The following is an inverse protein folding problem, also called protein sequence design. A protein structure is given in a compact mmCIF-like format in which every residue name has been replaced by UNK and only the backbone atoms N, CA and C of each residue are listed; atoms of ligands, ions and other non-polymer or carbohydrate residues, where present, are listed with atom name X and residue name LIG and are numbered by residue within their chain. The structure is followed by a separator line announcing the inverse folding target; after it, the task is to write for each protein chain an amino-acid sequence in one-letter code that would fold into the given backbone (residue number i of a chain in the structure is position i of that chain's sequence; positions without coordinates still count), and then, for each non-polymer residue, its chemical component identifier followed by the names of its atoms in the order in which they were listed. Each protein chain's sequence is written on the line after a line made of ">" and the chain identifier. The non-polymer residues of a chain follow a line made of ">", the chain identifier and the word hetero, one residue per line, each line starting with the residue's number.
data_IF_322579158967
#
_entry.id   IF_322579158967
#
_cell.length_a   1.000
_cell.length_b   1.000
_cell.length_c   1.000
_cell.angle_alpha   90.00
_cell.angle_beta   90.00
_cell.angle_gamma   90.00
#
_symmetry.space_group_name_H-M   'P 1'
#
loop_
_entity.id
_entity.type
_entity.pdbx_description
1 polymer ?
#
# COMPACT_ATOMS: atom_id res chain seq x y z
N UNK A 1 -24.85 0.24 -8.09
CA UNK A 1 -24.30 -0.69 -7.99
C UNK A 1 -23.66 -0.68 -6.56
N UNK A 2 -24.02 -1.01 -4.93
CA UNK A 2 -22.79 -0.60 -3.97
C UNK A 2 -21.78 -1.57 -3.69
N UNK A 3 -20.75 -1.60 -3.81
CA UNK A 3 -19.36 -2.76 -4.22
C UNK A 3 -18.62 -2.74 -2.68
N UNK A 4 -19.20 -3.99 -1.97
CA UNK A 4 -18.68 -3.99 -0.86
C UNK A 4 -16.98 -5.26 -0.73
N UNK A 5 -16.28 -4.64 -0.60
CA UNK A 5 -15.06 -5.25 -0.40
C UNK A 5 -14.52 -5.56 0.26
N UNK A 6 -13.43 -7.04 0.89
CA UNK A 6 -13.48 -7.58 2.25
C UNK A 6 -12.21 -8.04 1.78
N UNK A 7 -10.96 -8.01 2.35
CA UNK A 7 -9.66 -8.48 1.69
C UNK A 7 -9.21 -9.69 3.09
N UNK A 8 -9.24 -10.86 2.52
CA UNK A 8 -8.73 -11.58 3.54
C UNK A 8 -7.91 -12.82 3.17
N UNK A 9 -7.38 -13.42 3.91
CA UNK A 9 -6.18 -14.75 3.49
C UNK A 9 -7.46 -15.90 3.67
N UNK A 10 -7.42 -16.78 2.80
CA UNK A 10 -7.68 -18.42 2.32
C UNK A 10 -6.92 -18.72 3.95
N UNK A 11 -8.13 -19.63 5.04
CA UNK A 11 -7.70 -20.32 5.65
C UNK A 11 -6.73 -21.80 5.34
N UNK A 12 -6.09 -22.02 6.61
CA UNK A 12 -5.39 -23.68 5.78
C UNK A 12 -6.29 -25.15 5.48
N UNK A 13 -7.44 -24.60 5.70
CA UNK A 13 -8.87 -25.70 5.10
C UNK A 13 -9.19 -25.53 3.66
N UNK A 14 -8.73 -24.02 3.32
CA UNK A 14 -9.11 -23.65 1.54
C UNK A 14 -10.69 -23.19 1.73
N UNK A 15 -11.07 -22.76 2.74
CA UNK A 15 -11.95 -22.10 3.30
C UNK A 15 -12.11 -20.39 3.35
N UNK A 16 -13.08 -19.80 3.10
CA UNK A 16 -13.08 -18.24 3.50
C UNK A 16 -14.42 -17.73 4.05
N UNK A 17 -14.59 -17.35 5.60
CA UNK A 17 -15.30 -16.55 5.91
C UNK A 17 -15.51 -15.43 5.65
N UNK A 18 -16.35 -14.87 5.29
CA UNK A 18 -17.30 -13.51 5.46
C UNK A 18 -18.06 -13.36 6.98
N UNK A 19 -17.84 -12.28 7.66
CA UNK A 19 -18.64 -11.99 8.53
C UNK A 19 -19.18 -10.59 8.60
N UNK A 20 -20.38 -10.38 9.19
CA UNK A 20 -20.64 -9.03 9.73
C UNK A 20 -21.08 -8.19 8.35
N UNK A 21 -21.15 -8.82 7.01
CA UNK A 21 -21.88 -8.37 5.54
C UNK A 21 -22.85 -7.04 5.63
N UNK A 22 -22.34 -6.01 5.26
CA UNK A 22 -23.97 -4.88 5.24
C UNK A 22 -24.80 -5.24 4.24
N UNK A 23 -25.67 -6.72 4.28
CA UNK A 23 -26.31 -6.96 3.36
C UNK A 23 -27.50 -7.33 4.39
N UNK A 24 -29.12 -7.30 4.16
CA UNK A 24 -30.32 -7.36 4.42
C UNK A 24 -30.23 -8.95 4.55
N UNK A 25 -31.18 -10.10 5.33
CA UNK A 25 -31.50 -11.69 5.10
C UNK A 25 -32.24 -11.35 3.99
N UNK A 26 -31.88 -12.54 3.20
CA UNK A 26 -32.72 -12.59 1.71
C UNK A 26 -31.71 -11.44 0.46
N UNK A 27 -31.23 -11.13 0.72
CA UNK A 27 -30.48 -10.53 -0.09
C UNK A 27 -29.72 -11.31 -1.48
N UNK A 28 -29.62 -10.99 -2.50
CA UNK A 28 -28.91 -11.88 -3.27
C UNK A 28 -28.12 -11.48 -3.68
N UNK A 29 -26.33 -11.71 -2.95
CA UNK A 29 -25.33 -10.84 -3.10
C UNK A 29 -24.49 -11.54 -4.57
N UNK A 30 -23.37 -11.27 -5.27
CA UNK A 30 -22.26 -11.83 -5.70
C UNK A 30 -21.13 -11.71 -5.10
N UNK A 31 -20.20 -13.12 -5.05
CA UNK A 31 -19.02 -13.22 -4.61
C UNK A 31 -17.82 -13.21 -5.67
N UNK A 32 -16.93 -12.66 -5.49
CA UNK A 32 -15.84 -12.14 -6.40
C UNK A 32 -14.30 -12.28 -5.61
N UNK A 33 -13.63 -13.49 -6.32
CA UNK A 33 -12.61 -14.15 -5.73
C UNK A 33 -11.40 -13.65 -6.01
N UNK A 34 -10.47 -12.60 -6.22
CA UNK A 34 -9.19 -12.75 -7.05
C UNK A 34 -8.04 -12.74 -6.05
N UNK A 35 -6.80 -13.54 -6.57
CA UNK A 35 -5.58 -13.63 -6.12
C UNK A 35 -5.52 -12.13 -5.94
N UNK A 36 -4.74 -11.51 -4.71
CA UNK A 36 -3.72 -11.03 -5.07
C UNK A 36 -2.57 -11.25 -5.25
N UNK A 37 -1.75 -10.75 -6.27
CA UNK A 37 -0.40 -10.84 -5.99
C UNK A 37 -0.21 -10.27 -5.06
N UNK A 38 0.53 -10.55 -3.87
CA UNK A 38 1.39 -10.00 -3.01
C UNK A 38 2.73 -9.23 -3.85
N UNK A 39 2.36 -7.76 -4.14
CA UNK A 39 3.73 -7.34 -4.42
C UNK A 39 4.74 -7.94 -3.82
N UNK A 40 5.73 -8.58 -4.62
CA UNK A 40 6.95 -9.31 -3.77
C UNK A 40 7.09 -8.12 -3.05
N UNK A 41 7.37 -8.16 -2.04
CA UNK A 41 8.59 -7.29 -1.50
C UNK A 41 10.30 -7.24 -1.85
N UNK A 42 10.17 -7.79 -3.02
CA UNK A 42 11.59 -7.84 -4.00
C UNK A 42 12.17 -6.30 -4.53
N UNK A 43 11.15 -5.25 -4.01
CA UNK A 43 11.86 -4.23 -3.61
C UNK A 43 12.78 -3.77 -2.38
N UNK A 44 13.94 -3.64 -2.32
CA UNK A 44 14.47 -3.55 -1.01
C UNK A 44 13.86 -2.52 -0.35
N UNK A 45 12.82 -3.09 0.62
CA UNK A 45 11.65 -1.68 0.34
C UNK A 45 12.18 -0.48 1.21
N UNK A 46 13.46 -0.90 1.67
CA UNK A 46 14.78 0.52 2.46
C UNK A 46 15.96 0.24 1.03
N UNK A 47 16.29 0.83 0.76
CA UNK A 47 17.22 0.60 -0.06
C UNK A 47 18.82 1.09 0.56
N UNK A 48 18.41 2.38 1.48
CA UNK A 48 19.47 3.03 2.03
C UNK A 48 19.49 2.59 3.76
N UNK A 49 18.79 1.15 4.17
CA UNK A 49 18.74 0.92 5.39
C UNK A 49 20.12 -0.01 5.70
N UNK A 50 20.87 0.55 6.51
CA UNK A 50 22.15 -0.05 7.05
C UNK A 50 23.38 0.59 5.70
N UNK A 51 23.13 1.06 5.13
CA UNK A 51 24.24 2.00 4.32
C UNK A 51 24.65 3.32 4.75
N UNK A 52 25.79 3.66 5.13
CA UNK A 52 26.41 4.99 5.86
C UNK A 52 25.89 6.03 5.01
N UNK A 53 25.10 7.12 5.05
CA UNK A 53 25.09 8.08 4.10
C UNK A 53 26.02 9.32 4.77
N UNK A 54 26.37 10.12 3.79
CA UNK A 54 27.58 11.26 3.92
C UNK A 54 26.74 12.62 3.37
N UNK A 55 26.74 13.49 4.37
CA UNK A 55 26.52 15.03 3.78
C UNK A 55 27.72 15.24 3.31
N UNK A 56 28.10 15.84 2.34
CA UNK A 56 29.52 16.48 1.87
C UNK A 56 29.43 18.02 2.39
N UNK A 57 28.29 18.28 2.33
CA UNK A 57 27.87 19.62 2.80
C UNK A 57 26.47 19.82 3.58
N UNK A 58 26.06 19.61 4.73
CA UNK A 58 25.07 19.28 5.10
C UNK A 58 24.11 20.96 5.43
N UNK A 59 25.11 21.80 5.63
CA UNK A 59 24.49 23.63 6.11
C UNK A 59 24.57 23.82 4.52
N UNK A 60 25.28 23.62 3.45
CA UNK A 60 25.43 25.02 2.43
C UNK A 60 23.88 24.96 2.22
N UNK A 61 23.50 26.35 2.03
CA UNK A 61 22.07 27.04 1.64
C UNK A 61 21.95 26.56 0.04
N UNK A 62 20.78 26.65 0.12
CA UNK A 62 20.21 26.29 -1.95
C UNK A 62 21.06 27.86 -2.54
N UNK A 63 21.74 27.76 -3.36
CA UNK A 63 21.96 29.09 -4.35
C UNK A 63 20.86 29.89 -4.52
N UNK A 64 21.86 31.20 -4.44
CA UNK A 64 20.54 32.42 -4.84
C UNK A 64 19.79 32.44 -5.60
N UNK A 65 20.37 32.31 -7.04
CA UNK A 65 19.70 31.89 -8.01
C UNK A 65 18.68 30.46 -8.45
N UNK A 66 18.53 29.70 -7.19
CA UNK A 66 17.83 28.68 -7.88
C UNK A 66 16.86 28.88 -6.74
N UNK A 67 16.59 30.15 -6.21
CA UNK A 67 15.42 30.69 -6.03
C UNK A 67 14.29 31.36 -6.51
N UNK A 68 13.25 30.94 -6.94
CA UNK A 68 11.81 31.06 -7.69
C UNK A 68 11.59 32.45 -7.22
N UNK A 69 12.06 32.57 -6.38
CA UNK A 69 11.53 34.04 -5.33
C UNK A 69 11.81 34.92 -5.80
N UNK A 70 13.14 35.34 -6.37
CA UNK A 70 14.13 35.71 -6.80
C UNK A 70 14.04 36.26 -8.32
N UNK A 71 13.37 35.34 -9.11
CA UNK A 71 13.14 35.90 -10.82
C UNK A 71 11.84 36.35 -10.93
#
# INVERSE_FOLDING_TARGET
>A
MLDYRVETRVSSDKSLTLRDLPFAVGDQVEVIVRSQEHPERNGKRYPLRGKPVRYTEPFRGVAEEDWEALQ
#
